data_IF_434829402063
#
_entry.id   IF_434829402063
#
_cell.length_a   1.000
_cell.length_b   1.000
_cell.length_c   1.000
_cell.angle_alpha   90.00
_cell.angle_beta   90.00
_cell.angle_gamma   90.00
#
_symmetry.space_group_name_H-M   'P 1'
#
loop_
_entity.id
_entity.type
_entity.pdbx_description
1 polymer ?
#
# COMPACT_ATOMS: atom_id res chain seq x y z
N UNK A 1 1.63 -1.44 16.44
CA UNK A 1 1.60 -1.73 15.28
C UNK A 1 0.70 -2.80 14.55
N UNK A 2 -0.13 -2.87 13.90
CA UNK A 2 -0.70 -3.77 13.48
C UNK A 2 0.01 -5.03 12.88
N UNK A 3 -0.29 -6.12 13.28
CA UNK A 3 0.02 -7.29 12.60
C UNK A 3 0.31 -7.34 11.59
N UNK A 4 -1.01 -7.11 10.35
CA UNK A 4 -0.50 -6.41 8.67
C UNK A 4 0.36 -5.45 8.54
N UNK A 5 0.80 -4.60 9.31
CA UNK A 5 1.34 -3.32 8.34
C UNK A 5 2.43 -3.94 9.21
N UNK A 6 3.16 -4.62 9.95
CA UNK A 6 4.51 -5.39 10.05
C UNK A 6 4.62 -6.17 8.83
N UNK A 7 3.83 -7.44 8.60
CA UNK A 7 3.81 -8.18 7.73
C UNK A 7 3.89 -7.19 6.34
N UNK A 8 3.25 -6.45 5.75
CA UNK A 8 3.27 -5.53 4.57
C UNK A 8 4.74 -5.29 4.72
N UNK A 9 5.28 -4.60 5.39
CA UNK A 9 6.43 -3.54 5.78
C UNK A 9 7.76 -4.81 5.62
N UNK A 10 7.59 -6.23 6.02
CA UNK A 10 8.50 -7.16 5.65
C UNK A 10 8.55 -7.68 4.11
N UNK A 11 7.64 -8.19 3.73
CA UNK A 11 7.15 -8.05 2.56
C UNK A 11 7.51 -7.41 1.45
N UNK A 12 6.83 -5.73 1.75
CA UNK A 12 8.22 -5.15 0.81
C UNK A 12 9.57 -4.92 1.01
N UNK A 13 10.32 -5.10 1.70
CA UNK A 13 12.10 -5.69 1.91
C UNK A 13 12.13 -6.50 1.31
N UNK A 14 11.35 -7.94 1.43
CA UNK A 14 12.10 -9.17 0.95
C UNK A 14 11.58 -8.16 -0.75
N UNK A 15 10.62 -8.16 -1.56
CA UNK A 15 10.57 -8.00 -2.64
C UNK A 15 11.76 -7.16 -3.11
N UNK A 16 11.78 -6.22 -2.32
CA UNK A 16 12.70 -4.74 -2.52
C UNK A 16 14.30 -5.44 -2.82
N UNK A 17 14.58 -6.67 -2.42
CA UNK A 17 16.09 -7.17 -1.91
C UNK A 17 15.89 -8.22 -3.41
N UNK A 18 14.85 -8.37 -3.36
CA UNK A 18 14.52 -9.36 -4.69
C UNK A 18 14.74 -9.07 -5.87
N UNK A 19 14.36 -7.41 -6.28
CA UNK A 19 14.40 -6.94 -6.96
C UNK A 19 15.99 -6.24 -7.59
N UNK A 20 16.32 -5.61 -6.25
CA UNK A 20 17.81 -5.26 -6.06
C UNK A 20 18.67 -6.07 -6.64
N UNK A 21 18.70 -7.14 -6.44
CA UNK A 21 20.00 -8.67 -6.55
C UNK A 21 19.19 -9.33 -7.53
N UNK A 22 18.18 -9.50 -8.25
CA UNK A 22 17.54 -10.13 -9.15
C UNK A 22 17.39 -11.26 -8.81
N UNK A 23 17.20 -11.89 -8.07
CA UNK A 23 17.19 -13.09 -7.20
C UNK A 23 16.16 -14.27 -8.05
N UNK A 24 14.74 -14.04 -8.15
CA UNK A 24 13.86 -14.49 -8.89
C UNK A 24 12.94 -13.51 -9.67
N UNK A 25 12.49 -13.44 -10.66
CA UNK A 25 11.79 -12.60 -11.96
C UNK A 25 10.04 -13.04 -11.34
N UNK A 26 10.04 -14.28 -10.70
CA UNK A 26 8.23 -14.82 -9.83
C UNK A 26 8.52 -13.46 -9.00
N UNK A 27 9.33 -13.28 -8.16
CA UNK A 27 9.09 -12.50 -6.75
C UNK A 27 9.06 -11.31 -7.44
N UNK A 28 9.51 -10.95 -8.29
CA UNK A 28 9.51 -9.35 -9.48
C UNK A 28 8.21 -9.12 -9.92
N UNK A 29 7.79 -10.00 -10.75
CA UNK A 29 6.17 -10.14 -11.02
C UNK A 29 5.08 -10.08 -9.58
N UNK A 30 5.75 -10.77 -8.58
CA UNK A 30 4.27 -10.17 -7.52
C UNK A 30 4.53 -8.82 -6.95
N UNK A 31 5.77 -8.45 -6.93
CA UNK A 31 6.02 -7.23 -6.29
C UNK A 31 5.11 -5.99 -7.03
N UNK A 32 5.63 -6.25 -8.83
CA UNK A 32 4.81 -5.91 -9.53
C UNK A 32 3.34 -5.51 -9.53
N UNK A 33 2.48 -6.82 -9.39
CA UNK A 33 1.36 -7.19 -8.97
C UNK A 33 0.81 -6.10 -7.98
N UNK A 34 1.48 -6.25 -6.81
CA UNK A 34 0.94 -5.46 -5.70
C UNK A 34 1.32 -4.41 -5.78
N UNK A 35 2.13 -3.54 -6.53
CA UNK A 35 2.34 -2.54 -7.25
C UNK A 35 0.89 -1.65 -8.20
N UNK A 36 0.77 -2.36 -8.63
CA UNK A 36 -0.74 -1.86 -9.51
C UNK A 36 -1.82 -2.29 -8.77
N UNK A 37 -2.02 -3.46 -7.85
CA UNK A 37 -3.45 -3.28 -6.76
C UNK A 37 -3.33 -2.52 -6.10
N UNK A 38 -2.41 -2.02 -5.30
CA UNK A 38 -2.11 -0.45 -4.46
C UNK A 38 -2.48 0.44 -5.15
N UNK A 39 -2.26 0.72 -6.58
CA UNK A 39 -2.53 1.95 -7.53
C UNK A 39 -3.97 2.03 -7.38
N UNK A 40 -4.62 1.00 -8.07
CA UNK A 40 -5.71 0.77 -8.25
C UNK A 40 -6.81 0.75 -7.06
N UNK A 41 -6.29 0.76 -5.86
CA UNK A 41 -6.89 1.04 -4.42
C UNK A 41 -6.89 2.72 -4.06
N UNK A 42 -5.35 2.95 -4.66
CA UNK A 42 -5.77 4.78 -4.37
C UNK A 42 -6.58 5.40 -5.58
N UNK A 43 -6.34 4.99 -6.41
CA UNK A 43 -7.73 5.67 -7.34
C UNK A 43 -9.21 5.43 -6.81
N UNK A 44 -9.51 3.57 -6.52
CA UNK A 44 -10.53 3.63 -6.06
C UNK A 44 -10.95 4.47 -4.74
N UNK A 45 -10.27 4.24 -3.99
CA UNK A 45 -10.64 4.98 -2.85
C UNK A 45 -10.06 6.20 -2.72
N UNK A 46 -9.29 7.34 -4.04
CA UNK A 46 -9.33 8.95 -4.14
C UNK A 46 -10.41 9.62 -3.47
N UNK A 47 -11.48 9.63 -3.59
CA UNK A 47 -12.48 10.52 -3.03
C UNK A 47 -12.39 10.48 -1.34
N UNK A 48 -12.41 9.19 -0.92
CA UNK A 48 -12.01 8.65 0.84
C UNK A 48 -10.89 9.50 1.21
N UNK A 49 -9.60 9.57 0.51
CA UNK A 49 -8.50 9.78 0.63
C UNK A 49 -8.42 11.38 0.61
N UNK A 50 -9.06 11.76 -0.34
CA UNK A 50 -9.17 13.36 -0.78
C UNK A 50 -9.89 13.94 0.33
N UNK A 51 -10.76 13.34 1.25
CA UNK A 51 -11.60 14.12 2.21
C UNK A 51 -11.48 13.38 3.45
N UNK A 52 -10.05 13.32 3.34
CA UNK A 52 -9.22 13.22 4.91
C UNK A 52 -8.17 14.05 4.94
N UNK A 53 -8.26 14.46 6.26
CA UNK A 53 -6.98 15.72 6.67
C UNK A 53 -5.26 15.45 6.09
N UNK A 54 -5.37 14.54 5.29
CA UNK A 54 -3.60 13.65 5.44
C UNK A 54 -3.47 14.34 4.05
N UNK A 55 -2.06 14.98 3.63
CA UNK A 55 -1.83 15.27 2.10
C UNK A 55 -1.74 14.17 1.35
N UNK A 56 -1.98 14.76 0.23
CA UNK A 56 -2.66 13.16 -0.66
C UNK A 56 -1.43 12.99 -0.88
N UNK A 57 0.05 13.00 -1.25
CA UNK A 57 0.80 12.96 -1.69
C UNK A 57 1.78 11.52 -0.49
N UNK A 58 1.52 11.98 0.83
CA UNK A 58 1.36 11.48 2.28
C UNK A 58 0.35 10.09 1.87
N UNK A 59 -0.77 10.24 1.68
CA UNK A 59 -1.97 9.40 1.46
C UNK A 59 -1.79 8.17 0.50
N UNK A 60 -0.89 8.79 -0.83
CA UNK A 60 -0.43 7.87 -2.06
C UNK A 60 0.94 6.92 -1.12
N UNK A 61 1.47 7.79 -0.80
CA UNK A 61 2.90 6.78 -0.28
C UNK A 61 2.31 5.32 1.07
N UNK A 62 1.43 5.50 1.33
CA UNK A 62 0.65 4.93 2.85
C UNK A 62 -0.15 4.13 2.14
N UNK A 63 -0.72 4.80 1.06
CA UNK A 63 -1.74 3.59 0.42
C UNK A 63 -0.72 2.51 -0.64
N UNK A 64 0.39 3.02 -1.05
CA UNK A 64 1.27 2.19 -1.82
C UNK A 64 1.94 1.11 -1.05
N UNK A 65 2.17 1.75 0.13
CA UNK A 65 2.50 0.52 1.26
C UNK A 65 1.84 -0.22 1.74
N UNK A 66 0.76 0.19 2.36
CA UNK A 66 -0.24 -0.67 2.99
C UNK A 66 -1.43 -0.75 2.14
N UNK A 67 -1.75 0.12 1.40
CA UNK A 67 -3.26 -0.53 0.61
C UNK A 67 -4.46 -0.35 1.75
N UNK A 68 -5.25 -1.13 1.34
CA UNK A 68 -6.75 -0.89 2.25
C UNK A 68 -6.28 -1.01 4.04
N UNK A 69 -5.27 -1.83 4.45
CA UNK A 69 -4.60 -1.15 5.43
C UNK A 69 -4.40 -0.02 6.36
N UNK A 70 -4.15 1.09 5.34
CA UNK A 70 -4.51 2.61 5.45
C UNK A 70 -5.69 2.68 4.83
N UNK A 71 -6.09 2.82 4.16
CA UNK A 71 -7.38 3.49 3.61
C UNK A 71 -8.88 3.12 4.70
N UNK A 72 -8.72 1.02 5.54
CA UNK A 72 -9.92 1.06 6.00
C UNK A 72 -10.43 1.97 7.01
N UNK A 73 -8.73 2.19 8.44
CA UNK A 73 -9.31 3.18 9.04
C UNK A 73 -9.67 4.97 8.99
N UNK A 74 -9.28 5.06 7.65
CA UNK A 74 -9.62 6.51 7.17
C UNK A 74 -11.51 6.36 7.03
N UNK A 75 -11.53 5.11 6.41
CA UNK A 75 -13.38 5.37 5.70
C UNK A 75 -13.96 4.72 6.97
N UNK A 76 -13.33 4.04 7.98
CA UNK A 76 -13.90 4.22 9.21
C UNK A 76 -14.08 5.51 10.05
N UNK A 77 -13.18 6.15 10.16
CA UNK A 77 -13.17 7.91 10.87
C UNK A 77 -14.42 8.67 9.76
N UNK A 78 -14.10 8.49 8.26
CA UNK A 78 -15.31 9.32 8.04
C UNK A 78 -16.69 8.88 7.87
N UNK A 79 -17.38 7.46 8.19
CA UNK A 79 -18.54 7.15 8.32
C UNK A 79 -18.68 7.14 9.59
N UNK A 80 -18.68 7.83 10.61
CA UNK A 80 -18.70 8.00 12.01
C UNK A 80 -19.22 9.32 12.11
#
# INVERSE_FOLDING_TARGET
MDNGKIFTVVLWVVLGVNYGLNFSTWLNLLAALLLVIHLLEFIFFFKTIKGSDDNLIKAFFQTLIFGILYIGPIKKEQNK
#
